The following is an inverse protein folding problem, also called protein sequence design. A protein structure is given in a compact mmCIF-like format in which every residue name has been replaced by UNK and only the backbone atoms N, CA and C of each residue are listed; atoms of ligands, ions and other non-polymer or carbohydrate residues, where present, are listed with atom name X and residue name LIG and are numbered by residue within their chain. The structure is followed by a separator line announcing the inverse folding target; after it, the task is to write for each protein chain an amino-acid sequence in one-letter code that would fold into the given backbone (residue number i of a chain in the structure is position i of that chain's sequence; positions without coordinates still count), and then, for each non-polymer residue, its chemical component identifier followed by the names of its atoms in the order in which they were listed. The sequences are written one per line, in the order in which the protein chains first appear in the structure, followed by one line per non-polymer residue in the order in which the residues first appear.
data_IF_074495174320
#
_entry.id   IF_074495174320
#
_cell.length_a   1.000
_cell.length_b   1.000
_cell.length_c   1.000
_cell.angle_alpha   90.00
_cell.angle_beta   90.00
_cell.angle_gamma   90.00
#
_symmetry.space_group_name_H-M   'P 1'
#
loop_
_entity.id
_entity.type
_entity.pdbx_description
1 polymer ?
#
# COMPACT_ATOMS: atom_id res chain seq x y z
N UNK A 1 4.54 -30.63 -2.39
CA UNK A 1 3.91 -29.18 -3.48
C UNK A 1 3.24 -28.27 -2.29
N UNK A 2 1.95 -28.33 -1.52
CA UNK A 2 1.43 -27.40 -0.74
C UNK A 2 2.82 -26.92 0.20
N UNK A 3 3.52 -27.72 0.88
CA UNK A 3 4.58 -27.50 1.49
C UNK A 3 5.54 -26.64 1.58
N UNK A 4 6.28 -27.20 0.17
CA UNK A 4 7.59 -26.82 -0.25
C UNK A 4 7.15 -24.98 -0.72
N UNK A 5 5.52 -24.92 -1.02
CA UNK A 5 4.96 -23.21 -1.92
C UNK A 5 4.61 -22.42 -0.40
N UNK A 6 4.26 -23.28 0.85
CA UNK A 6 4.63 -22.35 2.16
C UNK A 6 5.95 -22.30 2.33
N UNK A 7 7.07 -22.85 2.63
CA UNK A 7 8.54 -22.68 2.78
C UNK A 7 8.59 -21.40 1.68
N UNK A 8 8.25 -21.29 0.34
CA UNK A 8 8.86 -20.36 -0.38
C UNK A 8 8.40 -19.01 0.01
N UNK A 9 6.91 -18.87 0.32
CA UNK A 9 6.07 -17.50 0.72
C UNK A 9 6.85 -17.37 2.19
N UNK A 10 7.14 -18.15 2.91
CA UNK A 10 7.72 -17.79 4.39
C UNK A 10 9.16 -17.06 4.34
N UNK A 11 10.00 -17.63 3.40
CA UNK A 11 10.95 -16.99 3.11
C UNK A 11 11.06 -15.96 2.14
N UNK A 12 10.35 -15.66 1.25
CA UNK A 12 10.45 -14.42 0.78
C UNK A 12 9.75 -13.40 1.55
N UNK A 13 8.71 -13.78 2.60
CA UNK A 13 8.02 -12.73 3.39
C UNK A 13 9.35 -12.54 4.20
N UNK A 14 9.97 -13.20 5.18
CA UNK A 14 11.37 -12.61 5.75
C UNK A 14 12.02 -12.00 5.34
N UNK A 15 12.58 -12.16 3.96
CA UNK A 15 13.08 -11.30 2.89
C UNK A 15 12.98 -10.04 3.09
N UNK A 16 11.29 -9.72 2.24
CA UNK A 16 10.97 -8.82 2.57
C UNK A 16 10.17 -7.78 3.57
N UNK A 17 10.03 -8.17 4.49
CA UNK A 17 10.25 -7.88 6.18
C UNK A 17 11.47 -7.03 6.43
N UNK A 18 12.75 -8.00 6.21
CA UNK A 18 13.94 -7.80 6.49
C UNK A 18 14.43 -5.93 5.69
N UNK A 19 14.01 -6.47 4.79
CA UNK A 19 14.28 -5.04 3.63
C UNK A 19 13.27 -3.96 3.80
N UNK A 20 12.33 -3.78 4.82
CA UNK A 20 11.16 -3.36 4.44
C UNK A 20 11.44 -2.32 5.89
N UNK A 21 12.36 -3.26 7.10
CA UNK A 21 12.51 -3.02 8.37
C UNK A 21 14.01 -1.67 8.49
N UNK A 22 15.22 -2.32 6.72
CA UNK A 22 16.45 -1.80 6.99
C UNK A 22 16.37 -0.44 6.12
N UNK A 23 14.84 -0.32 5.11
CA UNK A 23 14.56 1.09 4.70
C UNK A 23 12.89 1.74 5.23
N UNK A 24 13.58 1.77 6.97
CA UNK A 24 12.17 2.59 7.71
C UNK A 24 12.06 3.79 7.48
N UNK A 25 13.09 4.53 7.03
CA UNK A 25 12.21 5.96 6.81
C UNK A 25 11.60 5.73 5.41
N UNK A 26 11.99 5.61 4.30
CA UNK A 26 11.31 5.53 3.27
C UNK A 26 9.72 4.95 3.58
N UNK A 27 9.39 4.25 4.67
CA UNK A 27 8.36 3.24 4.90
C UNK A 27 7.32 4.89 5.39
N UNK A 28 8.41 5.17 5.94
CA UNK A 28 7.32 6.33 6.78
C UNK A 28 7.30 7.81 6.25
N UNK A 29 8.35 7.86 5.55
CA UNK A 29 7.92 8.68 3.98
C UNK A 29 6.76 8.72 2.91
N UNK A 30 7.11 7.41 2.68
CA UNK A 30 5.08 6.94 1.87
C UNK A 30 4.18 6.84 2.88
N UNK A 31 4.20 6.37 4.03
CA UNK A 31 3.10 6.79 4.85
C UNK A 31 2.40 7.79 5.26
N UNK A 32 3.17 8.65 5.41
CA UNK A 32 2.81 9.64 5.47
C UNK A 32 2.12 10.77 4.51
N UNK A 33 2.88 10.59 3.42
CA UNK A 33 2.35 11.07 1.85
C UNK A 33 1.09 10.06 1.72
N UNK A 34 0.82 9.34 1.96
CA UNK A 34 -0.27 8.26 1.60
C UNK A 34 -1.95 8.75 2.60
N UNK A 35 -0.99 9.25 4.07
CA UNK A 35 -2.43 9.63 5.32
C UNK A 35 -2.80 10.85 5.19
N UNK A 36 -1.89 11.92 4.74
CA UNK A 36 -1.85 13.19 4.48
C UNK A 36 -2.88 13.86 3.56
N UNK A 37 -3.13 13.06 2.09
CA UNK A 37 -4.17 13.34 1.57
C UNK A 37 -5.57 13.15 1.61
N UNK A 38 -6.60 12.06 2.06
CA UNK A 38 -7.26 11.66 2.40
C UNK A 38 -7.86 12.35 4.02
N UNK A 39 -6.65 12.64 4.99
CA UNK A 39 -6.45 14.14 5.87
C UNK A 39 -7.05 15.30 5.74
N UNK A 40 -6.37 15.79 4.58
CA UNK A 40 -6.49 16.99 4.30
C UNK A 40 -8.09 17.26 3.66
N UNK A 41 -8.32 16.11 2.49
CA UNK A 41 -9.66 16.54 2.26
C UNK A 41 -10.99 16.26 3.28
N UNK A 42 -10.28 15.58 4.57
CA UNK A 42 -11.23 15.55 5.54
C UNK A 42 -11.41 16.65 5.88
N UNK A 43 -10.41 17.35 6.72
CA UNK A 43 -10.63 18.82 7.13
C UNK A 43 -11.20 19.73 6.55
N UNK A 44 -10.55 19.68 4.77
CA UNK A 44 -11.49 20.90 3.98
C UNK A 44 -12.80 20.53 3.98
N UNK A 45 -13.35 19.78 4.16
CA UNK A 45 -14.89 19.51 3.98
C UNK A 45 -15.69 19.58 5.07
N UNK A 46 -14.91 19.10 5.83
CA UNK A 46 -15.66 19.51 7.48
C UNK A 46 -15.56 20.73 7.70
N UNK A 47 -14.45 21.60 7.17
CA UNK A 47 -14.69 23.11 7.22
C UNK A 47 -15.60 23.55 6.33
N UNK A 48 -16.38 23.41 5.12
CA UNK A 48 -17.05 23.55 4.77
C UNK A 48 -18.17 23.79 4.80
N UNK A 49 -18.71 22.12 5.45
CA UNK A 49 -19.84 21.80 6.17
C UNK A 49 -20.29 22.64 7.53
N UNK A 50 -19.45 22.69 7.92
CA UNK A 50 -19.64 23.83 9.50
C UNK A 50 -19.72 25.42 8.68
N UNK A 51 -19.17 25.54 7.61
CA UNK A 51 -19.39 27.07 7.16
C UNK A 51 -20.26 27.70 6.67
N UNK A 52 -21.46 25.77 6.68
CA UNK A 52 -22.56 25.95 5.38
C UNK A 52 -23.86 25.70 6.47
N UNK A 53 -23.75 25.67 7.81
CA UNK A 53 -24.63 25.29 8.36
C UNK A 53 -24.98 24.22 8.86
N UNK A 54 -23.95 23.46 9.19
CA UNK A 54 -23.55 21.74 9.30
C UNK A 54 -23.48 20.51 8.24
N UNK A 55 -24.36 21.10 7.05
CA UNK A 55 -23.69 20.06 5.94
C UNK A 55 -23.68 20.84 4.86
N UNK A 56 -23.33 19.93 3.41
CA UNK A 56 -23.28 19.97 2.30
C UNK A 56 -23.90 19.17 1.57
N UNK A 57 -24.86 19.43 1.22
CA UNK A 57 -25.92 18.91 -0.18
C UNK A 57 -26.38 17.67 0.93
N UNK A 58 -27.03 17.52 2.35
CA UNK A 58 -27.62 16.52 2.73
C UNK A 58 -26.16 15.40 3.29
N UNK A 59 -25.12 15.64 3.16
CA UNK A 59 -23.77 15.42 3.92
C UNK A 59 -23.41 16.30 4.87
N UNK A 60 -23.38 15.65 6.45
CA UNK A 60 -22.52 16.20 7.13
C UNK A 60 -21.27 15.85 7.57
N UNK A 61 -20.59 16.31 8.78
CA UNK A 61 -19.19 15.93 8.92
C UNK A 61 -19.00 14.64 9.59
N UNK A 62 -20.04 13.54 9.54
CA UNK A 62 -20.09 12.53 10.51
C UNK A 62 -19.78 11.46 9.07
N UNK A 63 -20.52 11.96 7.90
CA UNK A 63 -20.30 11.16 6.69
C UNK A 63 -19.09 11.73 5.88
N UNK A 64 -18.48 12.90 5.89
CA UNK A 64 -17.40 12.94 5.47
C UNK A 64 -16.32 12.01 6.00
N UNK A 65 -16.23 12.32 7.53
CA UNK A 65 -15.48 11.37 7.87
C UNK A 65 -15.52 9.76 7.78
N UNK A 66 -16.19 8.86 7.83
CA UNK A 66 -16.90 7.74 7.41
C UNK A 66 -16.42 7.68 5.74
N UNK A 67 -16.65 8.51 5.08
CA UNK A 67 -16.06 8.81 3.72
C UNK A 67 -14.54 8.53 3.32
N UNK A 68 -13.92 9.37 4.12
CA UNK A 68 -12.56 9.52 3.93
C UNK A 68 -11.35 8.49 4.66
N UNK A 69 -12.57 7.91 5.73
CA UNK A 69 -11.69 6.58 6.62
C UNK A 69 -11.73 5.47 5.69
N UNK A 70 -12.89 5.06 4.89
CA UNK A 70 -13.11 4.34 4.15
C UNK A 70 -12.39 4.14 3.33
N UNK A 71 -12.25 5.56 2.13
CA UNK A 71 -11.28 5.58 1.31
C UNK A 71 -10.24 5.14 1.82
N UNK A 72 -9.48 5.31 2.84
CA UNK A 72 -7.99 4.99 3.32
C UNK A 72 -7.64 3.82 3.40
N UNK A 73 -8.48 3.32 3.79
CA UNK A 73 -8.51 1.59 4.03
C UNK A 73 -8.59 0.93 2.53
N UNK A 74 -9.56 1.48 1.69
CA UNK A 74 -9.63 0.87 0.68
C UNK A 74 -8.57 1.01 -0.18
N UNK A 75 -8.10 2.23 -0.09
CA UNK A 75 -6.58 2.64 -1.17
C UNK A 75 -5.47 1.77 -0.63
N UNK A 76 -5.32 1.81 0.51
CA UNK A 76 -4.30 1.30 1.23
C UNK A 76 -4.52 -0.40 0.84
N UNK A 77 -5.77 -1.22 1.24
CA UNK A 77 -6.06 -2.53 0.78
C UNK A 77 -5.75 -2.58 -0.69
N UNK A 78 -6.16 -1.73 -1.55
CA UNK A 78 -5.88 -2.13 -3.16
C UNK A 78 -4.77 -1.62 -4.17
N UNK A 79 -3.73 -0.94 -2.98
CA UNK A 79 -2.69 -0.62 -3.77
C UNK A 79 -1.45 -1.66 -3.81
N UNK A 80 -0.80 -1.39 -4.62
CA UNK A 80 0.24 -1.94 -5.20
C UNK A 80 1.55 -1.51 -5.86
N UNK A 81 2.56 -1.99 -4.96
CA UNK A 81 4.35 -0.62 -6.16
C UNK A 81 4.61 -1.22 -6.99
N UNK A 82 4.35 -2.86 -7.30
CA UNK A 82 4.71 -3.80 -8.18
C UNK A 82 5.11 -3.47 -9.52
N UNK A 83 3.87 -2.18 -10.19
CA UNK A 83 4.02 -2.06 -11.45
C UNK A 83 5.00 -0.92 -12.08
N UNK A 84 5.14 -0.20 -10.57
CA UNK A 84 6.45 0.85 -10.57
C UNK A 84 7.39 -0.18 -10.87
N UNK A 85 8.01 -0.93 -10.11
CA UNK A 85 9.13 -1.62 -9.86
C UNK A 85 9.36 -2.35 -10.98
N UNK A 86 8.01 -3.00 -11.94
CA UNK A 86 8.18 -3.43 -13.37
C UNK A 86 8.76 -2.86 -14.26
N UNK A 87 8.39 -1.76 -14.42
CA UNK A 87 8.75 -0.71 -15.41
C UNK A 87 10.57 -0.82 -15.31
N UNK A 88 11.00 -0.58 -13.92
CA UNK A 88 12.56 -0.07 -14.22
C UNK A 88 12.77 -1.62 -14.32
N UNK A 89 12.69 -3.12 -13.83
CA UNK A 89 13.31 -4.07 -13.91
C UNK A 89 13.13 -4.70 -15.53
N UNK A 90 12.18 -4.19 -16.04
CA UNK A 90 11.70 -4.41 -17.56
C UNK A 90 13.27 -3.48 -18.27
N UNK A 91 12.92 -2.57 -18.12
CA UNK A 91 13.83 -1.31 -18.85
C UNK A 91 15.20 -1.54 -18.55
N UNK A 92 15.43 -2.13 -17.71
CA UNK A 92 16.97 -2.47 -17.04
C UNK A 92 17.40 -4.01 -17.65
N UNK A 93 16.22 -4.33 -18.30
CA UNK A 93 16.77 -6.38 -18.42
C UNK A 93 16.55 -6.98 -17.41
N UNK A 94 16.61 -6.47 -15.87
CA UNK A 94 17.03 -7.36 -15.21
C UNK A 94 16.13 -8.39 -14.76
N UNK A 95 14.85 -8.25 -15.75
CA UNK A 95 13.38 -9.19 -15.77
C UNK A 95 13.76 -10.51 -15.93
N UNK A 96 15.11 -10.74 -16.90
CA UNK A 96 15.92 -11.75 -17.55
C UNK A 96 16.21 -13.05 -16.46
N UNK A 97 16.76 -11.96 -15.37
CA UNK A 97 17.18 -12.71 -14.33
C UNK A 97 16.37 -13.24 -13.62
N UNK A 98 15.23 -12.81 -13.22
CA UNK A 98 14.00 -13.70 -12.58
C UNK A 98 13.18 -14.98 -13.15
N UNK A 99 13.16 -14.59 -14.73
CA UNK A 99 12.67 -15.85 -15.44
C UNK A 99 13.31 -17.38 -15.43
N UNK A 100 14.59 -16.69 -15.02
CA UNK A 100 15.93 -17.93 -14.97
C UNK A 100 15.39 -18.80 -14.04
N UNK A 101 15.02 -18.27 -12.50
CA UNK A 101 14.69 -18.94 -11.80
C UNK A 101 13.32 -20.21 -12.05
N UNK A 102 13.38 -21.12 -11.12
CA UNK A 102 12.20 -22.30 -11.26
C UNK A 102 10.83 -21.79 -10.77
N UNK A 103 11.05 -20.62 -10.29
CA UNK A 103 9.60 -19.89 -9.48
C UNK A 103 9.08 -18.55 -10.45
N UNK A 104 7.97 -18.40 -10.80
CA UNK A 104 7.07 -17.85 -11.21
C UNK A 104 7.37 -16.54 -10.28
N UNK A 105 8.23 -15.48 -11.02
CA UNK A 105 8.25 -14.08 -10.22
C UNK A 105 6.85 -13.38 -9.23
N UNK A 106 5.89 -13.78 -9.72
CA UNK A 106 4.58 -13.41 -8.81
C UNK A 106 4.96 -13.87 -7.36
N UNK A 107 5.21 -14.87 -7.14
CA UNK A 107 5.41 -15.47 -5.62
C UNK A 107 5.85 -14.37 -4.49
N UNK A 108 7.08 -14.10 -5.32
CA UNK A 108 8.13 -12.76 -4.30
C UNK A 108 7.86 -11.44 -4.69
N UNK A 109 6.66 -11.22 -5.52
CA UNK A 109 6.29 -9.99 -5.70
C UNK A 109 4.83 -9.60 -4.70
N UNK A 110 3.57 -11.10 -4.37
CA UNK A 110 3.00 -11.02 -3.67
C UNK A 110 3.69 -11.24 -1.91
N UNK A 111 4.25 -11.49 -1.86
CA UNK A 111 5.01 -11.49 -0.36
C UNK A 111 5.93 -10.13 -0.02
N UNK A 112 6.52 -9.33 -1.01
CA UNK A 112 6.49 -8.27 -0.85
C UNK A 112 5.36 -7.85 -0.72
N UNK A 113 4.26 -7.51 -1.32
CA UNK A 113 3.07 -6.63 -1.02
C UNK A 113 2.67 -6.87 0.10
N UNK A 114 2.53 -8.26 0.65
CA UNK A 114 2.01 -8.37 1.93
C UNK A 114 2.66 -7.69 3.28
N UNK A 115 4.46 -7.86 2.71
CA UNK A 115 5.08 -7.69 3.72
C UNK A 115 4.90 -5.80 4.04
N UNK A 116 4.51 -5.37 3.16
CA UNK A 116 4.62 -3.85 3.09
C UNK A 116 3.78 -3.71 3.90
N UNK A 117 2.17 -4.15 3.28
CA UNK A 117 0.95 -4.13 4.00
C UNK A 117 0.93 -3.97 5.66
N UNK A 118 1.07 -5.31 6.14
CA UNK A 118 1.26 -5.76 7.21
C UNK A 118 2.08 -4.59 7.81
N UNK A 119 3.46 -4.21 7.75
CA UNK A 119 4.01 -2.55 7.99
C UNK A 119 3.19 -1.86 8.18
N UNK A 120 2.29 -1.27 7.16
CA UNK A 120 1.87 -0.28 7.44
C UNK A 120 0.47 0.02 7.19
N UNK A 121 -0.48 -0.95 7.79
CA UNK A 121 -2.10 -1.25 8.30
C UNK A 121 -2.07 0.07 9.50
N UNK A 122 -1.14 0.53 10.02
CA UNK A 122 -1.56 1.51 10.74
C UNK A 122 -1.26 3.16 10.31
#
# INVERSE_FOLDING_TARGET
MIRTLSEVYAAQLRTSLAVQFQYRASLAIWMIGRVLQPLIYLVVWTTVARARGGDVNGYGEGDFAAYYIMQMIVTQATFSWIMWEYDYVIRTGQFNFKLLRPIHPIHADVADNLAYKLLTVV
#
